data_IF_018686142660
#
_entry.id   IF_018686142660
#
_cell.length_a   1.000
_cell.length_b   1.000
_cell.length_c   1.000
_cell.angle_alpha   90.00
_cell.angle_beta   90.00
_cell.angle_gamma   90.00
#
_symmetry.space_group_name_H-M   'P 1'
#
loop_
_entity.id
_entity.type
_entity.pdbx_description
1 polymer ?
#
# COMPACT_ATOMS: atom_id res chain seq x y z
N UNK A 1 7.48 -14.89 4.95
CA UNK A 1 7.74 -13.34 4.41
C UNK A 1 8.77 -13.14 3.99
N UNK A 2 10.10 -13.50 4.93
CA UNK A 2 11.72 -12.84 4.18
C UNK A 2 11.67 -13.38 2.94
N UNK A 3 11.78 -14.58 2.45
CA UNK A 3 12.07 -15.22 1.16
C UNK A 3 10.88 -14.38 0.05
N UNK A 4 9.62 -14.01 0.45
CA UNK A 4 9.03 -13.26 -1.02
C UNK A 4 9.57 -11.60 -1.19
N UNK A 5 10.23 -11.30 0.52
CA UNK A 5 10.34 -10.01 0.86
C UNK A 5 11.68 -9.76 -0.75
N UNK A 6 12.55 -10.32 -0.44
CA UNK A 6 14.23 -10.63 -0.97
C UNK A 6 13.45 -10.50 -2.68
N UNK A 7 12.24 -11.91 -3.01
CA UNK A 7 12.20 -12.41 -4.30
C UNK A 7 11.38 -11.12 -4.72
N UNK A 8 10.48 -9.73 -4.15
CA UNK A 8 10.11 -8.61 -4.28
C UNK A 8 11.06 -7.47 -5.24
N UNK A 9 11.56 -7.92 -3.51
CA UNK A 9 13.00 -6.48 -4.40
C UNK A 9 14.09 -7.03 -5.70
N UNK A 10 14.30 -8.34 -5.92
CA UNK A 10 14.92 -8.92 -6.75
C UNK A 10 13.77 -8.64 -8.03
N UNK A 11 12.54 -8.19 -8.28
CA UNK A 11 11.34 -7.92 -9.65
C UNK A 11 11.40 -6.85 -9.97
N UNK A 12 12.56 -5.91 -9.33
CA UNK A 12 11.96 -4.80 -10.05
C UNK A 12 12.71 -4.07 -10.93
N UNK A 13 11.43 -4.30 -11.62
CA UNK A 13 11.94 -4.01 -13.44
C UNK A 13 12.43 -2.61 -13.86
N UNK A 14 12.31 -1.50 -13.20
CA UNK A 14 13.23 -0.64 -13.11
C UNK A 14 15.08 -0.24 -12.78
N UNK A 15 15.56 -1.31 -12.09
CA UNK A 15 17.43 -1.62 -11.97
C UNK A 15 17.52 -2.27 -12.69
N UNK A 16 18.96 -2.05 -12.59
CA UNK A 16 19.91 -2.96 -13.41
C UNK A 16 19.51 -4.34 -13.07
N UNK A 17 19.81 -5.28 -13.84
CA UNK A 17 20.15 -6.39 -13.64
C UNK A 17 21.18 -7.47 -12.35
N UNK A 18 22.05 -6.78 -12.44
CA UNK A 18 23.38 -7.11 -11.74
C UNK A 18 23.05 -6.45 -10.60
N UNK A 19 22.03 -5.60 -10.23
CA UNK A 19 21.94 -4.88 -8.95
C UNK A 19 20.99 -5.91 -8.41
N UNK A 20 19.56 -6.27 -8.63
CA UNK A 20 18.96 -7.07 -8.71
C UNK A 20 19.24 -8.89 -8.72
N UNK A 21 20.15 -9.10 -8.97
CA UNK A 21 20.99 -10.53 -8.80
C UNK A 21 21.79 -10.17 -7.47
N UNK A 22 22.04 -9.87 -7.36
CA UNK A 22 23.26 -9.12 -6.33
C UNK A 22 22.22 -9.24 -4.96
N UNK A 23 20.96 -8.36 -4.74
CA UNK A 23 20.18 -7.89 -3.52
C UNK A 23 19.50 -9.20 -2.81
N UNK A 24 20.38 -9.66 -1.92
CA UNK A 24 19.72 -10.68 -0.43
C UNK A 24 20.44 -11.91 -0.95
N UNK A 25 21.82 -12.04 -1.75
CA UNK A 25 22.48 -13.35 -1.91
C UNK A 25 22.61 -13.88 -0.44
N UNK A 26 23.34 -13.07 -0.03
CA UNK A 26 23.77 -13.56 1.40
C UNK A 26 22.67 -13.73 2.48
N UNK A 27 21.61 -12.80 2.57
CA UNK A 27 20.85 -12.94 3.18
C UNK A 27 19.06 -14.40 2.78
N UNK A 28 19.45 -14.95 1.48
CA UNK A 28 19.02 -15.86 0.99
C UNK A 28 19.82 -17.32 1.35
N UNK A 29 21.03 -16.98 1.20
CA UNK A 29 21.98 -18.27 1.55
C UNK A 29 22.18 -18.53 2.98
N UNK A 30 20.98 -17.93 3.95
CA UNK A 30 21.60 -17.73 5.26
C UNK A 30 19.82 -18.71 5.10
N UNK A 31 18.90 -17.92 4.72
CA UNK A 31 17.52 -19.08 4.23
C UNK A 31 17.76 -20.41 4.45
N UNK A 32 18.58 -20.69 3.31
CA UNK A 32 18.71 -21.89 2.45
C UNK A 32 19.64 -22.95 3.59
N UNK A 33 20.24 -22.28 4.10
CA UNK A 33 21.32 -22.87 5.16
C UNK A 33 20.59 -23.67 5.95
N UNK A 34 20.76 -25.46 6.22
CA UNK A 34 20.54 -26.32 7.13
C UNK A 34 20.80 -25.94 8.43
N UNK A 35 21.02 -25.21 8.81
CA UNK A 35 21.25 -24.27 10.12
C UNK A 35 20.54 -24.46 10.88
N UNK A 36 19.56 -25.05 11.60
CA UNK A 36 18.08 -25.40 12.52
C UNK A 36 18.25 -23.00 13.00
N UNK A 37 19.18 -22.64 13.26
CA UNK A 37 19.49 -21.70 14.20
C UNK A 37 19.41 -20.63 14.22
N UNK A 38 19.58 -20.15 12.39
CA UNK A 38 19.45 -18.96 12.02
C UNK A 38 17.92 -18.02 12.41
N UNK A 39 18.15 -16.96 13.37
CA UNK A 39 16.99 -16.52 13.34
C UNK A 39 16.76 -15.28 12.34
N UNK A 40 15.53 -15.26 12.25
CA UNK A 40 14.81 -14.12 11.31
C UNK A 40 15.30 -13.02 11.42
N UNK A 41 15.61 -12.29 12.41
CA UNK A 41 16.25 -11.42 12.60
C UNK A 41 17.25 -10.56 11.50
N UNK A 42 18.43 -12.02 12.35
CA UNK A 42 19.56 -12.22 11.39
C UNK A 42 19.30 -11.95 10.42
N UNK A 43 18.87 -12.76 9.49
CA UNK A 43 18.39 -12.90 8.06
C UNK A 43 17.89 -11.27 7.31
N UNK A 44 17.60 -10.80 8.19
CA UNK A 44 16.59 -9.17 7.83
C UNK A 44 17.80 -8.48 7.89
N UNK A 45 18.62 -8.41 9.29
CA UNK A 45 20.02 -7.45 9.27
C UNK A 45 21.16 -7.78 7.98
N UNK A 46 21.51 -8.93 7.83
CA UNK A 46 21.85 -9.48 6.48
C UNK A 46 21.68 -8.45 5.21
N UNK A 47 19.99 -8.87 5.15
CA UNK A 47 19.39 -7.97 3.79
C UNK A 47 19.57 -6.43 4.18
N UNK A 48 19.54 -5.77 5.05
CA UNK A 48 19.19 -4.72 5.00
C UNK A 48 20.45 -3.76 4.99
N UNK A 49 21.73 -4.16 5.50
CA UNK A 49 23.36 -3.76 5.20
C UNK A 49 23.51 -4.23 3.61
N UNK A 50 22.64 -5.42 3.06
CA UNK A 50 23.03 -5.87 1.81
C UNK A 50 22.63 -4.29 0.76
N UNK A 51 21.11 -4.24 1.36
CA UNK A 51 20.25 -2.72 0.64
C UNK A 51 21.05 -1.09 1.30
N UNK A 52 21.61 -1.15 2.00
CA UNK A 52 22.35 -0.10 2.71
C UNK A 52 23.71 0.04 1.91
N UNK A 53 24.51 -0.88 1.77
CA UNK A 53 25.48 -1.03 0.47
C UNK A 53 25.56 -0.79 -0.95
N UNK A 54 24.40 -1.44 -1.59
CA UNK A 54 24.45 -1.52 -2.79
C UNK A 54 23.18 -0.73 -3.56
N UNK A 55 21.91 0.26 -2.71
CA UNK A 55 20.95 1.00 -3.30
C UNK A 55 21.43 2.45 -2.59
N UNK A 56 22.03 3.20 -4.47
CA UNK A 56 21.94 4.56 -4.10
C UNK A 56 20.94 5.30 -4.30
N UNK A 57 19.64 4.81 -5.18
CA UNK A 57 18.84 5.58 -5.39
C UNK A 57 17.59 5.37 -4.67
N UNK A 58 17.00 6.34 -4.33
CA UNK A 58 15.36 6.18 -3.70
C UNK A 58 14.36 5.24 -4.19
N UNK A 59 13.88 3.91 -3.12
CA UNK A 59 13.13 3.15 -3.26
C UNK A 59 12.10 2.80 -2.43
N UNK A 60 10.62 2.19 -2.82
CA UNK A 60 10.08 2.15 -2.56
C UNK A 60 9.25 0.72 -2.14
N UNK A 61 8.67 -0.15 -0.54
CA UNK A 61 8.08 -0.97 -0.63
C UNK A 61 6.98 -0.61 -0.22
N UNK A 62 5.84 -1.58 -0.81
CA UNK A 62 4.56 -1.54 -0.54
C UNK A 62 4.29 -3.03 -0.24
N UNK A 63 3.37 -2.61 1.10
CA UNK A 63 2.92 -3.92 2.18
C UNK A 63 1.82 -3.90 1.77
N UNK A 64 1.26 -4.62 0.71
CA UNK A 64 -0.69 -4.24 0.55
C UNK A 64 -1.33 -5.35 1.42
N UNK A 65 -2.58 -4.75 2.40
CA UNK A 65 -3.33 -5.49 2.69
C UNK A 65 -3.09 -6.16 4.13
N UNK A 66 -1.94 -4.83 4.43
CA UNK A 66 -1.35 -5.67 6.07
C UNK A 66 -2.30 -6.11 7.01
N UNK A 67 -3.75 -6.24 6.79
CA UNK A 67 -4.25 -6.51 8.12
C UNK A 67 -4.48 -7.91 7.68
N UNK A 68 -3.98 -8.45 7.19
CA UNK A 68 -4.17 -9.85 6.92
C UNK A 68 -2.96 -10.82 7.22
N UNK A 69 -2.27 -9.99 7.57
CA UNK A 69 -1.20 -10.43 8.49
C UNK A 69 -1.13 -11.06 9.68
N UNK A 70 -0.99 -12.02 10.32
CA UNK A 70 -1.58 -12.64 11.68
C UNK A 70 -0.17 -12.47 12.49
N UNK A 71 0.79 -12.99 12.09
CA UNK A 71 2.28 -13.53 12.79
C UNK A 71 2.66 -12.34 13.33
N UNK A 72 2.93 -13.02 14.66
CA UNK A 72 3.87 -11.90 15.75
C UNK A 72 5.42 -11.50 14.89
N UNK A 73 6.10 -12.83 14.91
CA UNK A 73 7.06 -12.56 14.35
C UNK A 73 7.19 -11.80 13.13
N UNK A 74 6.24 -11.54 11.80
CA UNK A 74 6.26 -10.97 10.68
C UNK A 74 6.28 -9.36 11.35
N UNK A 75 5.02 -9.14 12.19
CA UNK A 75 5.28 -7.59 13.10
C UNK A 75 6.54 -7.06 13.46
N UNK A 76 7.08 -8.18 14.02
CA UNK A 76 9.06 -7.95 14.65
C UNK A 76 9.63 -7.54 13.55
N UNK A 77 9.71 -8.34 12.75
CA UNK A 77 10.28 -8.39 11.52
C UNK A 77 9.90 -6.98 10.85
N UNK A 78 8.73 -6.39 10.74
CA UNK A 78 8.21 -5.54 9.58
C UNK A 78 8.97 -4.13 10.72
N UNK A 79 8.74 -4.17 11.91
CA UNK A 79 8.95 -3.31 13.22
C UNK A 79 10.64 -2.98 13.02
N UNK A 80 11.74 -4.45 13.03
CA UNK A 80 12.74 -3.59 13.15
C UNK A 80 13.35 -3.16 11.25
N UNK A 81 12.40 -3.73 10.41
CA UNK A 81 12.75 -3.24 9.52
C UNK A 81 12.65 -1.78 9.40
N UNK A 82 11.88 -1.08 9.83
CA UNK A 82 11.34 0.32 10.06
C UNK A 82 12.41 0.69 10.51
N UNK A 83 12.88 0.42 11.60
CA UNK A 83 13.99 0.96 12.37
C UNK A 83 15.21 1.37 11.76
N UNK A 84 15.57 -0.12 10.66
CA UNK A 84 16.72 -0.31 10.37
C UNK A 84 17.20 0.24 8.93
N UNK A 85 16.06 0.08 8.36
CA UNK A 85 16.21 0.60 6.72
C UNK A 85 16.31 1.83 6.70
N UNK A 86 17.44 1.66 5.40
CA UNK A 86 18.41 2.50 4.90
C UNK A 86 17.63 3.94 4.39
N UNK A 87 18.47 5.15 4.18
CA UNK A 87 17.39 6.53 4.01
C UNK A 87 17.28 6.23 2.90
N UNK A 88 17.31 5.87 1.96
CA UNK A 88 16.62 5.48 0.67
C UNK A 88 15.73 4.90 0.30
N UNK A 89 15.62 3.58 1.36
CA UNK A 89 14.63 2.66 1.75
C UNK A 89 12.93 3.54 2.19
N UNK A 90 11.90 3.49 1.34
CA UNK A 90 10.59 3.68 1.79
C UNK A 90 9.78 2.80 2.22
N UNK A 91 8.70 2.71 2.82
CA UNK A 91 7.75 1.96 3.20
C UNK A 91 6.48 2.09 3.06
N UNK A 92 5.37 1.84 2.71
CA UNK A 92 4.32 2.42 2.41
C UNK A 92 3.17 0.64 2.56
N UNK A 93 2.42 1.10 4.04
CA UNK A 93 1.61 -0.27 4.16
C UNK A 93 0.04 0.23 3.93
N UNK A 94 -0.77 -0.33 3.29
CA UNK A 94 -2.02 -0.81 2.99
C UNK A 94 -2.46 -1.63 4.34
N UNK A 95 -3.60 -0.83 4.93
CA UNK A 95 -4.35 -1.49 5.98
C UNK A 95 -5.59 -1.12 6.40
N UNK A 96 -6.55 -1.87 6.53
CA UNK A 96 -8.00 -1.60 7.15
C UNK A 96 -8.13 -0.99 8.26
N UNK A 97 -7.36 -1.58 9.27
CA UNK A 97 -6.67 -1.48 10.50
C UNK A 97 -5.88 -0.92 10.84
N UNK A 98 -5.31 -0.45 12.23
CA UNK A 98 -4.18 0.39 12.40
C UNK A 98 -3.00 -1.06 12.95
N UNK A 99 -1.88 -1.37 12.36
CA UNK A 99 -1.17 -2.16 12.06
C UNK A 99 -0.57 -2.51 13.55
N UNK A 100 -0.51 -3.46 14.07
CA UNK A 100 0.39 -3.85 15.77
C UNK A 100 1.69 -3.48 15.20
N UNK A 101 2.08 -2.55 14.80
CA UNK A 101 3.60 -1.82 14.78
C UNK A 101 3.59 -0.59 15.32
N UNK A 102 4.92 -0.48 15.92
CA UNK A 102 5.46 0.38 16.95
C UNK A 102 5.02 2.46 16.25
N UNK A 103 4.03 2.74 16.08
CA UNK A 103 3.23 3.30 15.13
C UNK A 103 3.33 4.54 16.27
N UNK A 104 3.60 4.47 17.42
CA UNK A 104 3.77 5.90 18.38
C UNK A 104 4.84 6.49 18.54
N UNK A 105 5.72 5.21 18.23
CA UNK A 105 7.54 5.70 18.09
C UNK A 105 7.89 6.38 16.85
N UNK A 106 7.51 5.68 15.51
CA UNK A 106 7.82 6.19 14.37
C UNK A 106 6.90 7.90 14.31
N UNK A 107 5.78 8.32 15.14
CA UNK A 107 5.08 9.10 15.01
C UNK A 107 6.01 10.45 16.03
N UNK A 108 6.83 10.00 16.93
CA UNK A 108 7.55 10.74 17.56
C UNK A 108 8.60 11.17 17.29
N UNK A 109 8.86 10.17 16.01
CA UNK A 109 10.58 10.39 15.41
C UNK A 109 10.08 11.65 14.42
N UNK A 110 8.79 11.67 13.83
CA UNK A 110 8.54 12.68 12.59
C UNK A 110 8.70 11.33 11.30
N UNK A 111 8.79 10.46 11.56
CA UNK A 111 8.93 9.40 10.43
C UNK A 111 7.72 8.36 9.71
N UNK A 112 6.43 8.78 10.05
CA UNK A 112 5.42 8.27 10.07
C UNK A 112 4.44 9.74 9.55
N UNK A 113 3.64 9.15 7.91
CA UNK A 113 3.16 9.70 7.38
C UNK A 113 1.92 8.92 7.21
N UNK A 114 0.74 9.52 7.51
CA UNK A 114 -0.42 8.44 7.73
C UNK A 114 -1.80 9.18 6.96
N UNK A 115 -2.34 8.34 5.67
CA UNK A 115 -3.23 9.14 5.02
C UNK A 115 -4.69 7.84 5.31
N UNK A 116 -5.40 8.79 6.31
CA UNK A 116 -6.79 8.12 6.93
C UNK A 116 -8.16 7.98 5.88
N UNK A 117 -8.91 7.46 6.04
CA UNK A 117 -10.13 7.19 5.60
C UNK A 117 -11.08 8.66 5.43
N UNK A 118 -10.33 9.55 6.12
CA UNK A 118 -11.25 10.83 5.88
C UNK A 118 -10.67 11.66 5.04
N UNK A 119 -9.30 11.31 4.84
CA UNK A 119 -8.10 11.85 3.84
C UNK A 119 -8.29 11.52 2.73
N UNK A 120 -9.11 10.65 2.26
CA UNK A 120 -9.47 9.13 0.88
C UNK A 120 -10.77 9.83 0.35
N UNK A 121 -11.78 10.42 1.03
CA UNK A 121 -12.98 10.15 0.48
C UNK A 121 -12.87 11.67 -0.44
N UNK A 122 -13.40 11.76 -1.28
CA UNK A 122 -13.70 12.72 -2.23
C UNK A 122 -15.14 13.69 -1.44
N UNK A 123 -14.46 14.79 -1.52
CA UNK A 123 -15.17 16.09 -1.17
C UNK A 123 -16.25 16.35 -1.50
N UNK A 124 -17.09 16.86 -1.58
CA UNK A 124 -18.55 17.17 -2.56
C UNK A 124 -18.18 17.73 -3.73
N UNK A 125 -17.32 18.78 -3.90
CA UNK A 125 -16.83 18.83 -5.01
C UNK A 125 -16.03 18.70 -5.66
N UNK A 126 -15.36 17.92 -5.40
CA UNK A 126 -14.50 16.72 -6.04
C UNK A 126 -15.41 15.58 -6.60
N UNK A 127 -16.19 15.20 -5.52
CA UNK A 127 -17.55 13.95 -6.09
C UNK A 127 -18.63 15.01 -7.49
N UNK A 128 -18.63 16.25 -7.37
CA UNK A 128 -19.57 16.71 -8.33
C UNK A 128 -18.12 16.73 -9.20
N UNK A 129 -17.41 17.35 -9.22
CA UNK A 129 -16.55 17.52 -10.65
C UNK A 129 -15.88 16.05 -10.86
N UNK A 130 -16.11 15.22 -10.51
CA UNK A 130 -15.98 13.42 -10.88
C UNK A 130 -17.16 13.48 -12.39
N UNK A 131 -17.98 13.66 -10.83
CA UNK A 131 -19.54 13.17 -11.66
C UNK A 131 -19.84 13.59 -12.82
N UNK A 132 -19.24 14.94 -13.13
CA UNK A 132 -19.54 16.09 -14.41
C UNK A 132 -18.95 14.95 -15.73
N UNK A 133 -17.70 14.88 -15.37
CA UNK A 133 -16.89 14.41 -16.37
C UNK A 133 -17.26 12.71 -16.56
N UNK A 134 -17.59 11.76 -15.83
CA UNK A 134 -17.59 10.42 -16.11
C UNK A 134 -18.95 10.55 -16.33
N UNK A 135 -20.08 11.20 -16.08
CA UNK A 135 -21.74 10.80 -15.81
C UNK A 135 -22.22 12.48 -16.20
N UNK A 136 -22.35 13.16 -17.38
CA UNK A 136 -22.35 14.49 -17.85
C UNK A 136 -24.06 14.31 -18.21
N UNK A 137 -24.72 13.45 -18.23
CA UNK A 137 -26.00 14.15 -18.20
C UNK A 137 -27.09 13.76 -16.79
N UNK A 138 -26.32 13.63 -15.88
CA UNK A 138 -26.87 13.15 -14.33
C UNK A 138 -27.47 14.64 -14.12
N UNK A 139 -28.62 14.69 -13.37
CA UNK A 139 -29.13 15.54 -12.79
C UNK A 139 -28.52 16.17 -11.29
N UNK A 140 -28.89 17.10 -11.32
CA UNK A 140 -28.33 18.14 -9.97
C UNK A 140 -28.89 17.41 -8.93
N UNK A 141 -29.75 16.58 -8.89
CA UNK A 141 -30.96 16.00 -7.68
C UNK A 141 -30.15 14.74 -7.13
N UNK A 142 -29.96 14.23 -8.95
CA UNK A 142 -29.27 12.75 -8.51
C UNK A 142 -27.88 13.03 -7.91
N UNK A 143 -27.05 13.62 -8.95
CA UNK A 143 -25.47 14.40 -8.10
C UNK A 143 -25.67 14.50 -6.65
N UNK A 144 -26.76 14.59 -6.06
CA UNK A 144 -26.63 15.14 -4.23
C UNK A 144 -26.60 13.61 -3.86
N UNK A 145 -27.95 13.36 -4.30
CA UNK A 145 -28.17 11.88 -3.79
C UNK A 145 -27.25 10.59 -3.82
N UNK A 146 -26.02 10.54 -5.41
CA UNK A 146 -24.84 9.92 -5.36
C UNK A 146 -24.34 10.67 -3.99
N UNK A 147 -23.55 11.40 -4.38
CA UNK A 147 -22.63 12.25 -3.15
C UNK A 147 -22.90 11.59 -1.90
N UNK A 148 -23.92 12.07 -1.51
CA UNK A 148 -24.85 11.16 0.14
C UNK A 148 -24.50 9.68 0.30
N UNK A 149 -25.12 8.86 -0.72
CA UNK A 149 -24.86 7.24 -0.48
C UNK A 149 -23.72 6.75 -1.27
N UNK A 150 -22.65 7.61 -1.86
CA UNK A 150 -21.28 7.05 -1.99
C UNK A 150 -20.57 7.72 -0.62
N UNK A 151 -20.73 8.75 0.11
CA UNK A 151 -20.13 9.60 0.89
C UNK A 151 -18.56 9.38 0.66
N UNK A 152 -18.48 10.12 -0.66
CA UNK A 152 -17.12 10.61 -1.12
C UNK A 152 -16.51 8.72 -1.59
N UNK A 153 -16.58 7.96 -1.52
CA UNK A 153 -15.81 6.83 -1.72
C UNK A 153 -15.71 6.56 -3.61
N UNK A 154 -14.31 6.47 -3.64
CA UNK A 154 -14.59 6.46 -5.12
C UNK A 154 -14.58 5.43 -6.11
N UNK A 155 -14.22 4.14 -5.20
CA UNK A 155 -14.73 3.08 -5.23
C UNK A 155 -16.27 2.53 -5.52
N UNK A 156 -17.07 3.00 -4.63
CA UNK A 156 -18.50 3.55 -4.89
C UNK A 156 -18.76 4.23 -6.26
N UNK A 157 -18.65 5.42 -6.23
CA UNK A 157 -18.79 5.96 -7.16
C UNK A 157 -18.30 5.35 -8.74
N UNK A 158 -17.01 4.69 -8.56
CA UNK A 158 -16.71 3.73 -10.19
C UNK A 158 -17.47 2.48 -10.07
N UNK A 159 -18.56 2.60 -9.22
CA UNK A 159 -19.25 0.94 -9.08
C UNK A 159 -20.68 1.95 -9.83
N UNK A 160 -21.30 2.70 -9.32
CA UNK A 160 -21.99 3.62 -10.05
C UNK A 160 -22.14 3.86 -11.41
N UNK A 161 -20.84 4.71 -11.86
CA UNK A 161 -20.35 4.49 -13.34
C UNK A 161 -20.48 3.70 -13.94
N UNK A 162 -19.77 2.56 -13.60
CA UNK A 162 -20.46 0.93 -14.64
C UNK A 162 -21.15 0.43 -14.34
N UNK A 163 -22.35 0.42 -13.17
CA UNK A 163 -23.76 0.23 -13.18
C UNK A 163 -24.87 1.01 -14.06
N UNK A 164 -23.94 2.56 -14.44
CA UNK A 164 -24.84 3.38 -15.59
C UNK A 164 -24.59 3.25 -16.89
N UNK A 165 -22.79 2.59 -17.74
CA UNK A 165 -22.52 3.08 -18.57
C UNK A 165 -23.45 1.94 -19.72
N UNK A 166 -23.96 3.26 -20.91
CA UNK A 166 -24.49 2.18 -21.56
C UNK A 166 -26.49 2.50 -21.19
N UNK A 167 -26.80 2.87 -20.32
CA UNK A 167 -27.99 3.24 -19.94
C UNK A 167 -28.51 4.40 -19.93
N UNK A 168 -29.43 5.06 -20.46
CA UNK A 168 -30.41 6.36 -20.64
C UNK A 168 -30.39 7.23 -19.32
N UNK A 169 -30.26 8.31 -19.23
CA UNK A 169 -30.68 9.20 -17.56
C UNK A 169 -31.31 8.72 -17.40
N UNK A 170 -32.83 8.39 -17.78
CA UNK A 170 -34.15 8.02 -17.35
C UNK A 170 -33.95 6.90 -16.15
N UNK A 171 -33.06 5.93 -16.54
CA UNK A 171 -32.85 4.48 -16.18
C UNK A 171 -32.07 5.04 -14.79
N UNK A 172 -31.50 5.77 -15.03
CA UNK A 172 -30.34 6.04 -13.64
C UNK A 172 -31.61 6.46 -12.39
N UNK A 173 -32.22 7.54 -13.10
CA UNK A 173 -33.62 8.22 -11.65
C UNK A 173 -34.17 6.96 -11.09
N UNK A 174 -34.69 5.81 -12.02
CA UNK A 174 -35.66 4.34 -11.18
C UNK A 174 -34.41 3.38 -10.68
N UNK A 175 -33.06 3.88 -10.63
CA UNK A 175 -32.15 2.89 -9.81
C UNK A 175 -31.57 3.69 -8.50
N UNK A 176 -32.07 5.01 -8.44
CA UNK A 176 -31.74 5.50 -7.66
C UNK A 176 -32.50 5.96 -5.88
N UNK A 177 -34.35 5.74 -6.64
CA UNK A 177 -35.45 5.66 -5.99
C UNK A 177 -35.78 4.45 -5.60
#
# INVERSE_FOLDING_TARGET
FLTYLIESLRSMKSAPESLTRAIGQTAQSLLDSAEATVSPQRVLTVLVNELAEQIQTPWLIVLEDYHYVTSPVVHQLVDFLLENAPDCLRLIISTRTDPPLALARLRARGQLAELRASSLRFRDDEVSHWMQINLPEISSENLSLLSEKTEGWVAALQIVRSSLSGRDARDVDAMLA
#
